data_IF_135729036713
#
_entry.id   IF_135729036713
#
_cell.length_a   1.000
_cell.length_b   1.000
_cell.length_c   1.000
_cell.angle_alpha   90.00
_cell.angle_beta   90.00
_cell.angle_gamma   90.00
#
_symmetry.space_group_name_H-M   'P 1'
#
loop_
_entity.id
_entity.type
_entity.pdbx_description
1 polymer ?
#
# COMPACT_ATOMS: atom_id res chain seq x y z
N UNK A 1 -15.77 71.83 13.78
CA UNK A 1 -16.03 70.50 13.10
C UNK A 1 -14.64 69.67 12.75
N UNK A 2 -14.96 68.71 13.70
CA UNK A 2 -13.93 67.34 14.11
C UNK A 2 -14.35 66.61 12.91
N UNK A 3 -13.79 66.31 12.02
CA UNK A 3 -14.19 64.80 11.30
C UNK A 3 -13.18 63.68 12.02
N UNK A 4 -13.75 62.91 12.91
CA UNK A 4 -13.52 61.63 13.14
C UNK A 4 -13.00 60.83 12.15
N UNK A 5 -12.07 60.12 11.45
CA UNK A 5 -11.92 59.36 10.52
C UNK A 5 -12.49 57.78 10.65
N UNK A 6 -13.54 57.33 10.31
CA UNK A 6 -14.02 55.78 10.93
C UNK A 6 -12.22 55.51 10.36
N UNK A 7 -12.01 55.04 11.31
CA UNK A 7 -11.18 53.91 11.43
C UNK A 7 -11.58 52.70 11.32
N UNK A 8 -11.78 52.32 9.89
CA UNK A 8 -11.74 50.89 9.46
C UNK A 8 -11.00 50.19 9.81
N UNK A 9 -11.05 49.60 11.18
CA UNK A 9 -10.25 48.24 11.30
C UNK A 9 -10.88 46.76 10.41
N UNK A 10 -9.65 47.23 9.48
CA UNK A 10 -9.71 45.67 8.55
C UNK A 10 -9.30 44.86 9.55
N UNK A 11 -10.24 44.14 10.39
CA UNK A 11 -9.96 42.64 10.90
C UNK A 11 -9.14 41.79 10.37
N UNK A 12 -7.59 41.85 10.19
CA UNK A 12 -7.06 40.42 9.09
C UNK A 12 -7.35 39.47 9.78
N UNK A 13 -8.55 38.92 9.15
CA UNK A 13 -8.78 37.35 9.28
C UNK A 13 -7.92 36.97 8.86
N UNK A 14 -6.53 35.84 9.75
CA UNK A 14 -5.68 34.87 9.23
C UNK A 14 -6.67 34.43 9.47
N UNK A 15 -6.84 33.42 8.19
CA UNK A 15 -7.39 32.05 8.03
C UNK A 15 -5.97 31.21 8.08
N UNK A 16 -5.69 31.01 8.84
CA UNK A 16 -5.09 29.61 9.77
C UNK A 16 -5.66 28.94 8.87
N UNK A 17 -5.53 28.49 7.47
CA UNK A 17 -5.62 26.72 7.33
C UNK A 17 -4.88 25.88 7.61
N UNK A 18 -5.25 25.23 8.69
CA UNK A 18 -4.69 23.94 9.40
C UNK A 18 -4.56 22.95 8.31
N UNK A 19 -3.65 22.83 7.56
CA UNK A 19 -3.49 21.93 6.52
C UNK A 19 -3.19 20.89 7.56
N UNK A 20 -4.39 20.23 7.73
CA UNK A 20 -3.68 18.61 8.08
C UNK A 20 -3.46 18.02 6.98
N UNK A 21 -2.53 17.11 7.04
CA UNK A 21 -1.97 16.25 6.12
C UNK A 21 -2.98 15.41 5.74
N UNK A 22 -3.91 15.49 4.51
CA UNK A 22 -4.96 14.64 4.21
C UNK A 22 -3.97 13.59 3.60
N UNK A 23 -4.09 12.35 4.02
CA UNK A 23 -3.39 11.11 3.64
C UNK A 23 -4.01 11.38 2.24
N UNK A 24 -2.58 11.18 0.59
CA UNK A 24 -3.15 11.76 -0.52
C UNK A 24 -3.32 9.95 -1.01
N UNK A 25 -4.26 9.95 -1.47
CA UNK A 25 -4.72 8.90 -2.22
C UNK A 25 -3.37 8.54 -3.22
N UNK A 26 -2.64 7.33 -3.14
CA UNK A 26 -1.44 7.03 -4.01
C UNK A 26 -2.04 6.07 -4.45
N UNK A 27 -0.89 5.35 -5.28
CA UNK A 27 -0.89 3.58 -6.14
C UNK A 27 0.15 3.20 -6.37
N UNK A 28 0.71 2.00 -6.38
CA UNK A 28 1.74 1.15 -6.58
C UNK A 28 1.23 0.14 -7.21
N UNK A 29 2.17 -0.79 -8.00
CA UNK A 29 1.99 -1.84 -9.05
C UNK A 29 2.84 -2.52 -8.29
N UNK A 30 2.69 -3.95 -7.98
CA UNK A 30 3.28 -5.12 -7.53
C UNK A 30 3.78 -5.85 -8.84
N UNK A 31 5.25 -6.20 -9.37
CA UNK A 31 5.34 -6.65 -9.85
C UNK A 31 5.85 -8.27 -9.63
N UNK A 32 5.31 -9.18 -9.97
CA UNK A 32 5.15 -10.57 -9.26
C UNK A 32 5.45 -11.98 -10.16
N UNK A 33 6.51 -12.48 -10.40
CA UNK A 33 6.55 -14.08 -10.76
C UNK A 33 6.55 -15.06 -9.86
N UNK A 34 5.35 -16.21 -10.10
CA UNK A 34 5.75 -17.50 -9.80
C UNK A 34 6.46 -18.18 -10.24
N UNK A 35 7.61 -18.39 -9.79
CA UNK A 35 8.90 -19.28 -10.56
C UNK A 35 8.80 -20.87 -9.66
N UNK A 36 7.99 -20.95 -8.87
CA UNK A 36 7.36 -22.33 -8.43
C UNK A 36 6.89 -22.98 -8.94
N UNK A 37 6.62 -24.51 -9.09
CA UNK A 37 6.03 -25.43 -9.98
C UNK A 37 4.35 -25.48 -9.30
N UNK A 38 3.99 -25.22 -8.87
CA UNK A 38 2.72 -24.80 -8.04
C UNK A 38 1.76 -23.45 -7.87
N UNK A 39 0.88 -23.57 -8.16
CA UNK A 39 0.03 -22.40 -8.15
C UNK A 39 0.29 -21.64 -6.71
N UNK A 40 0.42 -20.33 -6.71
CA UNK A 40 0.43 -19.53 -5.64
C UNK A 40 -0.77 -18.47 -5.59
N UNK A 41 -0.89 -18.26 -3.95
CA UNK A 41 -1.80 -17.29 -3.66
C UNK A 41 -0.94 -16.15 -3.41
N UNK A 42 -1.52 -14.65 -2.81
CA UNK A 42 -0.80 -13.73 -2.50
C UNK A 42 -1.41 -12.61 -1.96
N UNK A 43 -1.32 -12.30 -0.96
CA UNK A 43 -2.08 -11.17 -0.24
C UNK A 43 -1.18 -9.72 0.16
N UNK A 44 -1.76 -8.23 -0.21
CA UNK A 44 -0.42 -7.70 0.40
C UNK A 44 -1.46 -7.09 1.24
N UNK A 45 -0.53 -6.21 2.38
CA UNK A 45 -0.94 -5.83 3.87
C UNK A 45 -0.32 -4.73 3.95
N UNK A 46 -1.61 -4.07 4.13
CA UNK A 46 -0.18 -2.55 5.08
C UNK A 46 0.16 -2.46 6.15
N UNK A 47 0.93 -2.13 6.54
CA UNK A 47 2.08 -2.27 7.82
C UNK A 47 1.34 -0.96 8.92
N UNK A 48 0.47 0.01 8.26
CA UNK A 48 0.18 1.03 8.76
C UNK A 48 -1.03 1.24 9.35
N UNK A 49 -1.86 0.49 8.75
CA UNK A 49 -3.32 0.09 8.98
C UNK A 49 -4.03 -1.42 8.90
N UNK A 50 -5.02 -1.43 9.60
CA UNK A 50 -5.40 -2.85 9.02
C UNK A 50 -6.57 -3.13 7.59
N UNK A 51 -5.29 -3.49 7.20
CA UNK A 51 -5.96 -3.31 5.46
C UNK A 51 -5.16 -4.17 4.80
N UNK A 52 -5.82 -4.73 3.77
CA UNK A 52 -5.43 -6.07 2.58
C UNK A 52 -6.15 -5.96 1.63
N UNK A 53 -5.25 -6.33 0.77
CA UNK A 53 -5.46 -5.91 -0.76
C UNK A 53 -5.35 -7.66 -1.16
N UNK A 54 -5.95 -8.08 -2.41
CA UNK A 54 -7.47 -7.50 -2.66
C UNK A 54 -8.74 -7.33 -1.64
N UNK A 55 -8.51 -7.63 -0.58
CA UNK A 55 -9.41 -7.93 0.50
C UNK A 55 -10.54 -8.81 0.43
N UNK A 56 -11.94 -8.20 1.14
CA UNK A 56 -13.16 -9.02 1.09
C UNK A 56 -13.43 -10.53 1.46
N UNK A 57 -11.95 -11.16 2.00
CA UNK A 57 -11.42 -12.65 1.97
C UNK A 57 -11.14 -13.31 0.88
N UNK A 58 -10.71 -12.93 -0.29
CA UNK A 58 -10.26 -12.89 -1.82
C UNK A 58 -8.32 -12.62 -1.58
N UNK A 59 -7.62 -13.40 -2.50
CA UNK A 59 -6.43 -13.18 -2.65
C UNK A 59 -5.94 -13.20 -4.10
N UNK A 60 -4.99 -12.66 -4.48
CA UNK A 60 -4.34 -12.97 -5.69
C UNK A 60 -4.06 -14.19 -6.37
N UNK A 61 -3.75 -14.86 -7.22
CA UNK A 61 -3.94 -15.80 -7.74
C UNK A 61 -2.97 -15.99 -8.65
N UNK A 62 -1.41 -16.73 -9.19
CA UNK A 62 -0.63 -16.89 -10.02
C UNK A 62 -0.52 -18.31 -10.20
N UNK A 63 -0.98 -18.64 -11.37
CA UNK A 63 -0.32 -20.20 -11.94
C UNK A 63 1.02 -20.37 -12.20
N UNK A 64 1.55 -21.51 -12.06
CA UNK A 64 2.97 -22.47 -12.15
C UNK A 64 3.94 -21.04 -13.39
N UNK A 65 4.57 -20.20 -13.54
CA UNK A 65 5.62 -19.70 -14.17
C UNK A 65 4.98 -18.32 -14.57
N UNK A 66 3.69 -17.66 -14.01
CA UNK A 66 3.18 -16.80 -14.63
C UNK A 66 3.39 -15.45 -13.23
N UNK A 67 3.45 -14.73 -14.58
CA UNK A 67 4.37 -13.24 -14.32
C UNK A 67 3.23 -12.38 -13.86
N UNK A 68 2.73 -11.68 -13.17
CA UNK A 68 1.35 -10.72 -13.01
C UNK A 68 1.95 -9.59 -12.56
N UNK A 69 1.43 -8.47 -12.68
CA UNK A 69 1.16 -6.72 -12.71
C UNK A 69 0.21 -6.87 -11.69
N UNK A 70 -0.01 -6.24 -9.72
CA UNK A 70 -0.86 -6.29 -9.16
C UNK A 70 -0.93 -4.63 -9.14
N UNK A 71 -1.83 -3.93 -9.71
CA UNK A 71 -1.97 -2.27 -9.20
C UNK A 71 -2.82 -2.20 -8.04
N UNK A 72 -2.35 -1.71 -7.16
CA UNK A 72 -3.70 -0.98 -6.09
C UNK A 72 -3.83 0.13 -5.59
N UNK A 73 -4.30 0.73 -5.17
CA UNK A 73 -4.80 1.81 -4.51
C UNK A 73 -4.14 1.99 -3.29
N UNK A 74 -3.75 2.53 -2.76
CA UNK A 74 -2.90 2.79 -1.47
C UNK A 74 -2.59 4.61 -0.52
N UNK A 75 -2.48 4.44 0.06
CA UNK A 75 -1.98 5.64 0.83
C UNK A 75 -0.60 6.05 0.58
N UNK A 76 -0.18 7.37 -0.24
CA UNK A 76 1.22 7.95 -0.33
C UNK A 76 1.76 7.66 0.92
N UNK A 77 3.28 6.81 0.76
CA UNK A 77 4.37 7.24 1.67
C UNK A 77 3.40 5.44 2.94
N UNK A 78 2.63 4.90 2.53
CA UNK A 78 2.18 3.48 2.95
C UNK A 78 3.30 2.33 2.90
N UNK A 79 3.73 2.05 3.64
CA UNK A 79 4.26 0.30 3.70
C UNK A 79 3.46 -0.68 3.45
N UNK A 80 3.88 -1.42 2.27
CA UNK A 80 2.73 -2.48 2.10
C UNK A 80 3.89 -3.59 2.11
N UNK A 81 4.14 -4.90 2.87
CA UNK A 81 4.30 -5.88 2.38
C UNK A 81 3.50 -6.92 1.81
N UNK A 82 4.28 -7.58 1.16
CA UNK A 82 3.55 -9.00 0.57
C UNK A 82 3.81 -10.31 1.03
N UNK A 83 2.67 -11.07 1.38
CA UNK A 83 2.68 -12.21 1.81
C UNK A 83 1.85 -13.34 0.40
N UNK A 84 2.70 -14.30 0.34
CA UNK A 84 2.67 -15.75 -0.48
C UNK A 84 2.62 -17.26 -0.50
N UNK A 85 2.08 -17.82 -0.21
CA UNK A 85 2.25 -19.42 -0.33
C UNK A 85 1.29 -20.24 -1.46
N UNK A 86 2.01 -21.46 -1.62
CA UNK A 86 1.04 -22.12 -2.26
C UNK A 86 -0.03 -22.93 -1.72
N UNK A 87 -0.49 -22.19 -3.30
CA UNK A 87 -2.04 -22.73 -3.38
C UNK A 87 -2.19 -24.03 -2.46
N UNK A 88 -3.26 -24.16 -1.20
CA UNK A 88 -3.62 -25.65 -0.39
C UNK A 88 -2.28 -26.30 0.56
N UNK A 89 -1.21 -24.96 0.76
CA UNK A 89 -0.30 -25.08 1.61
C UNK A 89 0.21 -24.19 2.27
N UNK A 90 0.23 -23.59 3.12
CA UNK A 90 0.20 -22.37 3.78
C UNK A 90 1.44 -22.52 4.66
N UNK A 91 1.90 -23.53 5.03
CA UNK A 91 3.37 -24.03 5.60
C UNK A 91 4.06 -23.77 4.57
N UNK A 92 4.08 -23.46 3.34
CA UNK A 92 5.47 -22.99 2.68
C UNK A 92 4.61 -21.91 1.58
N UNK A 93 5.77 -20.77 2.42
CA UNK A 93 5.47 -19.44 1.62
C UNK A 93 6.34 -18.12 1.48
N UNK A 94 6.30 -17.21 1.49
CA UNK A 94 7.34 -15.84 0.95
C UNK A 94 7.03 -14.45 1.53
N UNK A 95 7.82 -13.73 1.80
CA UNK A 95 7.33 -12.70 2.67
C UNK A 95 6.73 -12.92 4.27
N UNK A 96 5.65 -11.91 4.22
CA UNK A 96 5.33 -12.09 5.16
C UNK A 96 4.49 -13.13 5.72
N UNK A 97 4.33 -14.45 5.06
CA UNK A 97 3.39 -15.21 4.60
C UNK A 97 1.75 -14.81 4.82
N UNK A 98 0.56 -15.95 5.13
CA UNK A 98 -0.77 -15.80 4.98
C UNK A 98 -1.16 -14.73 6.14
N UNK A 99 -1.94 -14.16 6.36
CA UNK A 99 -2.14 -13.30 7.30
C UNK A 99 -0.96 -12.07 7.83
N UNK A 100 0.10 -11.67 7.54
CA UNK A 100 0.64 -10.94 7.68
C UNK A 100 1.66 -11.17 8.98
N UNK A 101 1.71 -12.99 9.40
CA UNK A 101 2.11 -13.11 10.78
C UNK A 101 3.84 -13.07 10.65
N UNK A 102 4.10 -13.11 9.44
CA UNK A 102 5.86 -13.67 9.61
C UNK A 102 6.59 -12.55 9.38
N UNK A 103 8.29 -12.72 9.74
CA UNK A 103 8.81 -11.59 9.92
C UNK A 103 9.53 -11.63 8.30
N UNK A 104 9.71 -10.26 8.16
CA UNK A 104 10.56 -10.47 6.37
C UNK A 104 11.10 -8.85 6.22
N UNK A 105 11.84 -9.32 6.18
CA UNK A 105 12.73 -7.55 6.09
C UNK A 105 12.45 -6.84 4.61
N UNK A 106 12.69 -7.57 4.08
CA UNK A 106 12.75 -7.08 2.12
C UNK A 106 11.51 -7.43 1.41
N UNK A 107 10.56 -7.38 2.05
CA UNK A 107 9.43 -8.05 1.69
C UNK A 107 8.50 -6.68 1.51
N UNK A 108 8.65 -5.42 1.80
CA UNK A 108 7.89 -4.14 2.10
C UNK A 108 8.34 -3.20 1.23
N UNK A 109 7.43 -2.70 0.34
CA UNK A 109 7.30 -1.31 -0.24
C UNK A 109 6.50 -0.16 0.10
N UNK A 110 7.13 0.84 -0.53
CA UNK A 110 6.50 2.10 -0.08
C UNK A 110 5.02 2.64 -1.03
N UNK A 111 4.53 2.84 -1.08
CA UNK A 111 3.13 3.73 -1.57
C UNK A 111 3.88 4.72 -1.92
N UNK A 112 4.21 4.94 -3.49
CA UNK A 112 4.68 6.32 -4.13
C UNK A 112 4.84 6.29 -5.12
N UNK A 113 3.61 5.87 -6.09
CA UNK A 113 3.37 5.88 -7.47
C UNK A 113 4.32 4.55 -8.35
N UNK A 114 4.53 4.16 -9.49
CA UNK A 114 5.00 3.43 -10.15
C UNK A 114 5.27 1.94 -9.78
N UNK A 115 6.37 0.89 -10.31
CA UNK A 115 6.09 -0.14 -10.15
C UNK A 115 7.30 -0.81 -9.30
N UNK A 116 7.30 -1.82 -8.61
CA UNK A 116 8.03 -2.22 -7.52
C UNK A 116 9.25 -3.21 -8.60
N UNK A 117 10.25 -3.81 -8.20
CA UNK A 117 11.02 -4.33 -8.78
C UNK A 117 10.29 -5.80 -9.04
N UNK A 118 10.70 -6.60 -9.75
CA UNK A 118 10.00 -7.65 -9.98
C UNK A 118 10.14 -8.91 -8.71
N UNK A 119 9.29 -9.49 -8.26
CA UNK A 119 9.51 -10.45 -6.72
C UNK A 119 9.37 -11.41 -7.17
N UNK A 120 10.32 -12.22 -7.17
CA UNK A 120 10.56 -13.56 -7.88
C UNK A 120 10.46 -14.61 -6.85
N UNK A 121 9.19 -15.42 -6.80
CA UNK A 121 8.65 -16.34 -5.65
C UNK A 121 9.81 -17.49 -6.58
N UNK A 122 11.11 -18.04 -5.70
CA UNK A 122 11.53 -18.97 -6.10
C UNK A 122 11.03 -20.20 -5.24
N UNK A 123 11.67 -21.50 -5.94
CA UNK A 123 11.33 -22.52 -4.79
C UNK A 123 12.41 -22.59 -3.78
#
# INVERSE_FOLDING_TARGET
MSFIPARRLAAAFSLAILFAPAAHAGDVTFAVKNSHPNAMRLELYSQDRDYVWPGNGKDFYLDDGETKSLPISCNEGESICYGAWVDGDEGTYWGVGPGNKEKCEDCCYTCSGGETEEINLVP
#
